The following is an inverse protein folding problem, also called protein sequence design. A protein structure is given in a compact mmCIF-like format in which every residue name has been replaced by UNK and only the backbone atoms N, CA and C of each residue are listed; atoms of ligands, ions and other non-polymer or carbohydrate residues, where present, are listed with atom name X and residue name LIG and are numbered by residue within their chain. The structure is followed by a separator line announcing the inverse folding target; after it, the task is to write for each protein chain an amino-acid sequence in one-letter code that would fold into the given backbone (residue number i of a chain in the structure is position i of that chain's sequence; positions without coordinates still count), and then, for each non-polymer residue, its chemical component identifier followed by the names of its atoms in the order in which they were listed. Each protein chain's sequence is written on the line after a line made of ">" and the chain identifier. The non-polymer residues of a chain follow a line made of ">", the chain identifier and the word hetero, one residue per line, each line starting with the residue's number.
data_IF_287514140929
#
_entry.id   IF_287514140929
#
_cell.length_a   1.000
_cell.length_b   1.000
_cell.length_c   1.000
_cell.angle_alpha   90.00
_cell.angle_beta   90.00
_cell.angle_gamma   90.00
#
_symmetry.space_group_name_H-M   'P 1'
#
loop_
_entity.id
_entity.type
_entity.pdbx_description
1 polymer ?
#
# COMPACT_ATOMS: atom_id res chain seq x y z
N UNK A 1 25.24 -22.08 10.83
CA UNK A 1 24.18 -22.06 10.60
C UNK A 1 24.56 -20.93 9.28
N UNK A 2 24.30 -21.05 8.30
CA UNK A 2 24.70 -19.65 7.16
C UNK A 2 23.84 -18.76 7.73
N UNK A 3 23.98 -17.55 7.38
CA UNK A 3 22.51 -16.08 7.28
C UNK A 3 21.77 -16.15 5.97
N UNK A 4 20.81 -16.49 6.65
CA UNK A 4 19.11 -16.38 5.71
C UNK A 4 18.91 -14.79 5.45
N UNK A 5 19.17 -14.64 3.90
CA UNK A 5 18.70 -13.36 3.52
C UNK A 5 17.06 -13.74 3.19
N UNK A 6 16.67 -12.52 2.77
CA UNK A 6 15.30 -12.62 1.89
C UNK A 6 14.63 -10.47 2.42
N UNK A 7 14.78 -10.59 0.50
CA UNK A 7 13.84 -9.60 -0.10
C UNK A 7 12.74 -9.74 -0.69
N UNK A 8 11.58 -9.10 0.55
CA UNK A 8 10.15 -9.28 -0.30
C UNK A 8 9.65 -7.21 -0.45
N UNK A 9 9.63 -7.48 -2.35
CA UNK A 9 9.22 -6.02 -2.22
C UNK A 9 8.14 -6.47 -3.42
N UNK A 10 7.17 -5.56 -3.68
CA UNK A 10 6.17 -5.11 -4.85
C UNK A 10 6.92 -6.20 -6.35
N UNK A 11 7.83 -5.68 -6.24
CA UNK A 11 8.82 -6.59 -7.68
C UNK A 11 8.32 -8.61 -7.20
N UNK A 12 8.60 -8.92 -6.51
CA UNK A 12 8.89 -10.65 -5.97
C UNK A 12 7.33 -10.69 -5.45
N UNK A 13 6.53 -10.00 -4.49
CA UNK A 13 5.29 -10.84 -3.95
C UNK A 13 4.01 -9.91 -4.20
N UNK A 14 3.11 -10.85 -5.47
CA UNK A 14 1.63 -10.63 -6.17
C UNK A 14 1.05 -10.02 -4.75
N UNK A 15 0.62 -10.31 -3.83
CA UNK A 15 -0.10 -9.56 -2.60
C UNK A 15 0.76 -8.58 -2.09
N UNK A 16 2.04 -8.04 -2.52
CA UNK A 16 2.50 -6.44 -2.20
C UNK A 16 2.09 -5.87 -3.55
N UNK A 17 1.44 -6.05 -4.49
CA UNK A 17 0.78 -5.51 -5.84
C UNK A 17 -0.67 -5.00 -5.66
N UNK A 18 -1.32 -5.47 -4.83
CA UNK A 18 -2.42 -5.79 -4.77
C UNK A 18 -3.11 -4.43 -3.96
N UNK A 19 -2.53 -3.38 -2.79
CA UNK A 19 -2.49 -2.16 -2.38
C UNK A 19 -2.56 -1.74 -2.96
N UNK A 20 -1.10 -1.48 -4.63
CA UNK A 20 -0.61 -0.46 -5.14
C UNK A 20 -1.40 -1.28 -6.31
N UNK A 21 -2.42 -2.05 -6.94
CA UNK A 21 -3.50 -1.67 -7.71
C UNK A 21 -4.40 -0.82 -7.26
N UNK A 22 -4.85 -1.13 -5.63
CA UNK A 22 -6.20 -0.19 -5.29
C UNK A 22 -5.84 0.94 -5.44
N UNK A 23 -5.00 1.79 -4.84
CA UNK A 23 -4.66 3.04 -4.26
C UNK A 23 -4.38 3.86 -6.36
N UNK A 24 -3.28 3.05 -6.84
CA UNK A 24 -3.26 3.45 -8.63
C UNK A 24 -4.86 3.46 -9.26
N UNK A 25 -6.15 2.16 -9.19
CA UNK A 25 -6.84 2.23 -9.35
C UNK A 25 -8.13 3.34 -9.28
N UNK A 26 -7.85 3.35 -7.41
CA UNK A 26 -9.10 4.20 -7.12
C UNK A 26 -8.24 5.97 -7.73
N UNK A 27 -7.27 6.20 -7.78
CA UNK A 27 -6.84 7.66 -8.52
C UNK A 27 -7.14 7.83 -9.88
N UNK A 28 -6.84 6.73 -10.47
CA UNK A 28 -7.38 6.54 -11.74
C UNK A 28 -8.87 6.66 -12.74
N UNK A 29 -9.34 5.94 -11.26
CA UNK A 29 -11.00 5.50 -11.42
C UNK A 29 -11.74 6.94 -11.73
N UNK A 30 -11.06 7.47 -10.13
CA UNK A 30 -11.57 9.39 -10.15
C UNK A 30 -10.81 10.44 -11.12
N UNK A 31 -9.74 10.56 -11.80
CA UNK A 31 -9.81 11.17 -12.96
C UNK A 31 -10.28 10.34 -14.32
N UNK A 32 -10.87 9.34 -14.28
CA UNK A 32 -11.65 9.03 -15.54
C UNK A 32 -13.57 9.63 -15.09
N UNK A 33 -13.30 9.31 -14.14
CA UNK A 33 -15.10 9.84 -13.94
C UNK A 33 -15.25 11.44 -13.80
N UNK A 34 -13.85 12.23 -13.73
CA UNK A 34 -13.98 13.59 -13.72
C UNK A 34 -13.62 14.27 -15.37
N UNK A 35 -13.11 12.95 -16.41
CA UNK A 35 -12.63 13.43 -17.48
C UNK A 35 -13.89 13.41 -18.30
N UNK A 36 -14.93 11.90 -17.79
CA UNK A 36 -16.19 11.68 -18.48
C UNK A 36 -16.98 12.68 -18.04
N UNK A 37 -17.03 13.01 -16.70
CA UNK A 37 -18.42 14.41 -16.35
C UNK A 37 -18.04 15.89 -17.04
N UNK A 38 -16.17 15.69 -17.49
CA UNK A 38 -16.31 17.04 -18.39
C UNK A 38 -16.68 17.09 -19.94
N UNK A 39 -16.52 15.36 -20.13
CA UNK A 39 -16.78 15.69 -21.42
C UNK A 39 -18.57 15.81 -21.76
N UNK A 40 -19.15 15.17 -21.13
CA UNK A 40 -20.54 15.52 -20.57
C UNK A 40 -20.89 16.85 -20.47
N UNK A 41 -20.68 17.00 -19.64
CA UNK A 41 -21.13 18.96 -19.31
C UNK A 41 -20.07 19.91 -20.65
N UNK A 42 -19.32 19.32 -21.38
CA UNK A 42 -18.89 20.28 -22.73
C UNK A 42 -20.29 19.61 -24.33
N UNK A 43 -20.11 18.57 -24.15
CA UNK A 43 -21.62 18.12 -25.15
C UNK A 43 -22.80 18.55 -24.25
N UNK A 44 -22.91 18.95 -23.24
CA UNK A 44 -24.33 19.15 -23.12
C UNK A 44 -24.52 20.78 -23.55
N UNK A 45 -23.51 21.46 -23.80
CA UNK A 45 -23.93 23.06 -24.40
C UNK A 45 -23.47 23.66 -23.12
N UNK A 46 -22.24 23.97 -23.14
CA UNK A 46 -21.93 25.78 -21.50
C UNK A 46 -22.60 26.87 -21.62
N UNK A 47 -23.12 27.61 -21.13
CA UNK A 47 -23.18 28.90 -20.97
C UNK A 47 -21.91 29.48 -20.23
N UNK A 48 -21.65 30.57 -20.49
CA UNK A 48 -20.36 31.51 -19.96
C UNK A 48 -19.93 31.20 -18.12
N UNK A 49 -21.26 31.30 -17.79
CA UNK A 49 -21.13 31.26 -16.44
C UNK A 49 -20.56 29.62 -16.03
N UNK A 50 -20.88 28.84 -16.56
CA UNK A 50 -20.83 27.28 -16.41
C UNK A 50 -19.08 27.24 -17.21
N UNK A 51 -18.84 27.66 -18.14
CA UNK A 51 -17.16 27.70 -18.63
C UNK A 51 -16.69 28.56 -17.76
N UNK A 52 -17.07 29.34 -17.28
CA UNK A 52 -16.30 30.02 -15.77
C UNK A 52 -15.96 29.57 -14.59
N UNK A 53 -17.04 28.34 -13.94
CA UNK A 53 -17.16 27.71 -13.28
C UNK A 53 -15.88 26.94 -13.60
N UNK A 54 -16.09 25.90 -14.94
CA UNK A 54 -15.26 24.66 -14.80
C UNK A 54 -13.72 24.87 -15.21
N UNK A 55 -13.47 26.19 -15.92
CA UNK A 55 -12.05 27.10 -15.65
C UNK A 55 -11.69 27.39 -14.30
N UNK A 56 -12.43 27.55 -13.24
CA UNK A 56 -12.56 28.16 -11.90
C UNK A 56 -12.23 27.33 -10.79
N UNK A 57 -12.71 25.87 -11.48
CA UNK A 57 -12.45 24.61 -10.45
C UNK A 57 -11.25 23.42 -11.00
N UNK A 58 -10.90 23.59 -12.35
CA UNK A 58 -9.92 23.11 -13.26
C UNK A 58 -8.57 23.70 -12.47
N UNK A 59 -8.79 25.24 -12.45
CA UNK A 59 -7.46 26.24 -12.29
C UNK A 59 -7.36 26.56 -10.85
N UNK A 60 -8.10 26.69 -10.32
CA UNK A 60 -8.37 27.16 -8.88
C UNK A 60 -9.02 26.38 -7.49
N UNK A 61 -10.25 25.21 -8.13
CA UNK A 61 -10.62 24.82 -6.95
C UNK A 61 -10.53 23.46 -6.71
N UNK A 62 -9.67 22.83 -6.65
CA UNK A 62 -9.28 21.82 -5.79
C UNK A 62 -8.09 21.03 -5.83
N UNK A 63 -7.58 19.65 -5.51
CA UNK A 63 -5.90 19.52 -5.38
C UNK A 63 -5.52 18.79 -6.15
N UNK A 64 -6.35 18.38 -6.62
CA UNK A 64 -6.26 18.00 -8.48
C UNK A 64 -6.56 19.44 -9.71
N UNK A 65 -6.24 20.85 -8.89
CA UNK A 65 -5.96 22.09 -9.46
C UNK A 65 -4.76 21.91 -10.94
N UNK A 66 -4.99 22.26 -11.81
CA UNK A 66 -4.05 22.25 -13.00
C UNK A 66 -2.61 23.14 -13.09
N UNK A 67 -3.44 24.37 -11.83
CA UNK A 67 -1.80 25.13 -11.43
C UNK A 67 -1.12 24.37 -10.43
N UNK A 68 -1.71 23.64 -9.72
CA UNK A 68 -0.84 22.69 -8.61
C UNK A 68 -0.37 21.26 -9.74
N UNK A 69 -0.93 20.61 -10.47
CA UNK A 69 -0.58 19.75 -10.99
C UNK A 69 0.53 20.32 -12.30
N UNK A 70 0.56 21.68 -12.95
CA UNK A 70 1.68 21.76 -13.71
C UNK A 70 2.83 21.76 -13.39
N UNK A 71 3.38 22.14 -12.35
CA UNK A 71 4.80 21.88 -11.95
C UNK A 71 5.07 20.24 -12.09
N UNK A 72 4.65 20.06 -11.28
CA UNK A 72 4.62 18.19 -11.27
C UNK A 72 4.52 17.43 -12.77
N UNK A 73 3.80 17.83 -13.74
CA UNK A 73 4.01 17.19 -14.78
C UNK A 73 5.17 17.87 -16.13
N UNK A 74 5.18 19.28 -15.60
CA UNK A 74 6.11 19.90 -16.84
C UNK A 74 7.76 19.53 -15.94
N UNK A 75 7.86 19.80 -14.91
CA UNK A 75 9.26 19.48 -13.95
C UNK A 75 9.42 18.03 -13.63
N UNK A 76 10.06 17.02 -14.18
CA UNK A 76 10.31 15.66 -13.07
C UNK A 76 10.77 15.96 -12.29
N UNK A 77 11.61 16.45 -11.72
CA UNK A 77 12.43 16.88 -10.49
C UNK A 77 11.08 17.65 -9.15
N UNK A 78 10.13 17.69 -9.81
CA UNK A 78 8.90 18.41 -8.64
C UNK A 78 7.85 16.97 -8.89
N UNK A 79 8.48 15.98 -9.44
CA UNK A 79 7.27 14.74 -8.77
C UNK A 79 7.41 14.49 -7.46
N UNK A 80 6.77 14.21 -6.92
CA UNK A 80 6.86 13.46 -5.62
C UNK A 80 7.31 12.31 -5.75
N UNK A 81 7.95 11.92 -4.61
CA UNK A 81 8.43 10.68 -5.14
C UNK A 81 7.38 9.46 -4.87
N UNK A 82 6.89 8.93 -5.93
CA UNK A 82 5.25 8.31 -5.74
C UNK A 82 6.02 6.81 -4.79
N UNK A 83 5.36 6.68 -3.38
CA UNK A 83 5.46 5.69 -2.78
C UNK A 83 5.95 4.67 -3.12
N UNK A 84 7.16 4.32 -2.99
CA UNK A 84 8.11 3.08 -3.58
C UNK A 84 8.17 2.73 -4.68
N UNK A 85 9.11 2.09 -4.97
CA UNK A 85 9.71 1.14 -6.28
C UNK A 85 9.10 0.31 -6.90
N UNK A 86 7.62 0.00 -6.47
CA UNK A 86 6.73 -1.10 -6.57
C UNK A 86 5.57 -0.61 -7.72
N UNK A 87 5.63 0.77 -7.90
CA UNK A 87 4.62 1.07 -9.01
C UNK A 87 5.01 0.97 -10.25
N UNK A 88 6.18 0.72 -10.67
CA UNK A 88 6.79 0.07 -12.11
C UNK A 88 6.48 -1.02 -12.29
N UNK A 89 6.42 -1.91 -11.43
CA UNK A 89 6.19 -3.67 -11.47
C UNK A 89 4.87 -4.02 -11.82
N UNK A 90 4.02 -2.74 -11.73
CA UNK A 90 2.63 -2.73 -12.15
C UNK A 90 1.99 -3.17 -13.87
N UNK A 91 1.61 -4.35 -14.14
CA UNK A 91 1.14 -4.78 -15.55
C UNK A 91 -0.04 -3.61 -15.80
N UNK A 92 0.14 -2.83 -17.12
CA UNK A 92 -0.75 -2.13 -17.74
C UNK A 92 -2.28 -2.42 -17.60
N UNK A 93 -2.49 -4.03 -18.36
CA UNK A 93 -3.54 -4.06 -18.46
C UNK A 93 -4.42 -4.05 -17.09
N UNK A 94 -3.86 -4.81 -15.73
CA UNK A 94 -4.61 -5.05 -14.46
C UNK A 94 -4.35 -3.48 -13.86
N UNK A 95 -3.66 -2.41 -14.19
CA UNK A 95 -4.33 -0.80 -13.95
C UNK A 95 -5.31 -0.70 -14.59
N UNK A 96 -5.44 -0.82 -15.92
CA UNK A 96 -6.29 -0.60 -16.61
C UNK A 96 -8.07 -1.49 -16.07
N UNK A 97 -7.64 -2.24 -15.79
CA UNK A 97 -8.90 -3.26 -14.72
C UNK A 97 -9.11 -2.49 -13.56
N UNK A 98 -7.87 -2.47 -12.68
CA UNK A 98 -8.12 -1.85 -11.16
C UNK A 98 -8.67 -0.28 -11.67
N UNK A 99 -8.62 0.34 -12.41
CA UNK A 99 -8.93 1.71 -12.99
C UNK A 99 -10.99 1.99 -13.45
N UNK A 100 -10.78 0.90 -13.94
CA UNK A 100 -12.85 0.99 -14.25
C UNK A 100 -13.14 0.20 -13.21
N UNK A 101 -12.89 -1.17 -12.33
CA UNK A 101 -13.25 -1.38 -11.33
C UNK A 101 -13.60 -0.14 -10.33
N UNK A 102 -12.41 0.56 -9.85
CA UNK A 102 -12.82 1.31 -9.26
C UNK A 102 -13.75 2.53 -9.32
N UNK A 103 -13.66 2.80 -10.77
CA UNK A 103 -14.44 3.97 -11.55
C UNK A 103 -16.12 3.60 -11.32
N UNK A 104 -16.21 1.96 -11.52
CA UNK A 104 -17.75 1.40 -10.86
C UNK A 104 -17.91 1.32 -9.81
N UNK A 105 -17.25 1.74 -8.63
CA UNK A 105 -17.56 1.69 -7.07
C UNK A 105 -17.53 2.56 -6.94
N UNK A 106 -17.05 3.76 -7.53
CA UNK A 106 -17.56 5.04 -6.81
C UNK A 106 -18.76 5.44 -7.52
N UNK A 107 -19.00 4.85 -8.90
CA UNK A 107 -20.27 4.68 -9.21
C UNK A 107 -21.58 4.74 -8.08
N UNK A 108 -21.40 3.49 -7.85
CA UNK A 108 -22.72 2.68 -7.15
C UNK A 108 -22.49 3.23 -6.21
N UNK A 109 -21.28 3.77 -5.36
CA UNK A 109 -21.51 4.89 -3.93
C UNK A 109 -22.01 5.75 -4.43
N UNK A 110 -21.72 6.57 -4.77
CA UNK A 110 -22.60 7.78 -5.23
C UNK A 110 -23.77 7.60 -5.33
N UNK A 111 -24.02 6.99 -5.75
CA UNK A 111 -25.78 6.53 -5.80
C UNK A 111 -26.42 5.78 -4.78
N UNK A 112 -25.51 5.17 -3.90
CA UNK A 112 -25.90 4.50 -2.37
C UNK A 112 -26.06 5.26 -1.53
N UNK A 113 -24.93 6.49 -1.72
CA UNK A 113 -25.19 7.65 -0.45
C UNK A 113 -23.75 7.90 0.04
N UNK A 114 -23.77 9.07 0.55
CA UNK A 114 -22.56 9.65 0.83
C UNK A 114 -21.36 8.83 2.24
N UNK A 115 -22.18 8.42 2.68
CA UNK A 115 -21.35 7.61 3.76
C UNK A 115 -20.53 6.26 2.57
N UNK A 116 -20.83 5.83 2.16
CA UNK A 116 -20.40 4.69 1.47
C UNK A 116 -19.03 5.39 0.34
N UNK A 117 -19.62 6.89 0.06
CA UNK A 117 -18.29 7.43 -0.45
C UNK A 117 -17.30 7.48 0.43
N UNK A 118 -17.79 8.11 1.76
CA UNK A 118 -16.64 8.27 2.94
C UNK A 118 -15.75 7.22 3.47
N UNK A 119 -16.48 5.68 3.64
CA UNK A 119 -16.08 4.98 3.45
C UNK A 119 -14.68 4.25 2.60
N UNK A 120 -15.65 4.71 1.23
CA UNK A 120 -14.06 4.80 0.01
C UNK A 120 -12.89 5.40 0.33
N UNK A 121 -13.23 6.88 0.38
CA UNK A 121 -12.40 7.57 0.45
C UNK A 121 -11.18 7.46 1.55
N UNK A 122 -12.18 6.81 2.86
CA UNK A 122 -10.99 6.43 3.95
C UNK A 122 -10.36 5.09 3.98
N UNK A 123 -10.80 4.22 2.79
CA UNK A 123 -10.19 3.09 2.68
C UNK A 123 -8.84 2.76 1.70
N UNK A 124 -8.78 4.29 1.15
CA UNK A 124 -7.89 4.47 0.00
C UNK A 124 -6.65 4.93 1.26
N UNK A 125 -6.62 5.36 2.37
CA UNK A 125 -5.48 5.29 3.58
C UNK A 125 -5.15 4.14 3.94
N UNK A 126 -5.41 2.96 3.97
CA UNK A 126 -4.88 1.11 4.14
C UNK A 126 -4.10 1.14 2.82
N UNK A 127 -4.19 0.92 1.52
CA UNK A 127 -3.09 0.90 1.03
C UNK A 127 -1.51 1.32 0.62
N UNK A 128 -1.11 2.60 1.19
CA UNK A 128 0.22 2.81 1.29
C UNK A 128 0.85 2.04 2.31
N UNK A 129 -0.34 2.52 3.76
CA UNK A 129 0.22 1.51 5.10
C UNK A 129 0.42 0.36 4.64
N UNK A 130 -0.13 -0.43 3.94
CA UNK A 130 -0.23 -2.03 3.94
C UNK A 130 0.61 -2.61 3.27
N UNK A 131 1.15 -1.40 1.89
CA UNK A 131 2.30 -1.71 0.88
C UNK A 131 3.73 -1.82 1.91
N UNK A 132 3.78 -0.87 2.81
CA UNK A 132 4.81 -0.50 3.60
C UNK A 132 4.97 -1.81 4.40
N UNK A 133 3.86 -2.47 5.33
CA UNK A 133 3.74 -3.44 5.70
C UNK A 133 3.87 -4.85 5.42
N UNK A 134 3.66 -5.24 3.77
CA UNK A 134 4.23 -6.16 2.88
C UNK A 134 5.42 -6.21 2.38
N UNK A 135 6.31 -4.83 2.89
CA UNK A 135 7.62 -4.95 2.09
C UNK A 135 8.49 -5.01 2.89
N UNK A 136 9.38 -6.66 3.04
CA UNK A 136 9.66 -6.48 4.36
C UNK A 136 11.25 -7.00 3.96
N UNK A 137 12.50 -6.36 3.81
CA UNK A 137 13.68 -6.88 3.42
C UNK A 137 14.34 -6.89 4.57
N UNK A 138 15.17 -7.99 5.38
CA UNK A 138 15.96 -8.18 6.21
C UNK A 138 17.09 -9.67 6.28
N UNK A 139 17.68 -9.60 6.68
CA UNK A 139 18.57 -10.65 7.11
C UNK A 139 18.68 -11.42 9.06
N UNK A 140 18.35 -12.88 8.61
CA UNK A 140 18.66 -13.59 9.84
C UNK A 140 19.82 -14.43 9.73
N UNK A 141 21.00 -13.88 11.27
CA UNK A 141 22.16 -14.74 11.48
C UNK A 141 21.76 -15.50 12.32
N UNK A 142 21.48 -16.60 11.94
CA UNK A 142 21.34 -17.81 13.21
C UNK A 142 22.50 -17.87 14.15
N UNK A 143 23.79 -17.31 14.03
CA UNK A 143 25.09 -17.50 14.72
C UNK A 143 25.09 -16.26 15.24
N UNK A 144 24.87 -15.51 14.72
CA UNK A 144 24.94 -14.36 15.57
C UNK A 144 23.91 -14.40 16.83
N UNK A 145 22.76 -14.87 16.55
CA UNK A 145 21.66 -14.51 17.43
C UNK A 145 20.93 -13.48 17.07
N UNK A 146 20.76 -12.82 16.01
CA UNK A 146 20.35 -11.49 15.66
C UNK A 146 19.39 -11.53 14.20
N UNK A 147 18.53 -10.82 13.94
CA UNK A 147 17.69 -10.73 13.02
C UNK A 147 17.36 -8.81 12.86
N UNK A 148 18.48 -8.59 11.69
CA UNK A 148 18.44 -7.75 11.28
C UNK A 148 17.22 -7.47 10.28
N UNK A 149 15.92 -6.22 10.52
CA UNK A 149 14.76 -5.83 9.39
C UNK A 149 14.89 -4.48 9.05
N UNK A 150 14.87 -4.22 8.12
CA UNK A 150 14.66 -3.26 7.24
C UNK A 150 15.76 -2.05 7.69
N UNK A 151 17.22 -2.42 8.29
CA UNK A 151 18.27 -2.09 8.91
C UNK A 151 18.43 -1.84 10.07
N UNK A 152 17.24 -2.54 10.59
CA UNK A 152 17.49 -3.02 12.66
C UNK A 152 17.58 -3.75 12.93
N UNK A 153 18.75 -4.30 13.54
CA UNK A 153 18.88 -5.21 13.94
C UNK A 153 18.42 -5.29 15.62
N UNK A 154 17.52 -6.39 15.78
CA UNK A 154 17.09 -7.07 16.97
C UNK A 154 17.62 -8.28 17.64
N UNK A 155 18.17 -8.70 18.75
CA UNK A 155 18.10 -9.80 19.30
C UNK A 155 17.13 -10.73 19.56
N UNK A 156 17.46 -11.74 18.98
CA UNK A 156 16.48 -12.76 19.00
C UNK A 156 16.40 -13.26 20.72
N UNK A 157 17.08 -12.98 21.33
CA UNK A 157 16.86 -13.17 23.04
C UNK A 157 15.91 -12.44 23.75
N UNK A 158 15.78 -11.97 23.18
CA UNK A 158 14.76 -10.18 23.19
C UNK A 158 13.52 -10.67 22.92
N UNK A 159 12.98 -11.78 22.31
CA UNK A 159 11.70 -11.90 21.95
C UNK A 159 11.26 -13.23 23.01
N UNK A 160 10.43 -13.01 23.32
CA UNK A 160 9.79 -13.65 24.43
C UNK A 160 8.17 -14.55 23.91
N UNK A 161 8.47 -14.48 22.34
CA UNK A 161 6.98 -15.44 21.79
C UNK A 161 6.85 -14.77 19.91
N UNK A 162 6.80 -15.47 19.35
CA UNK A 162 6.21 -15.62 17.78
C UNK A 162 5.08 -16.04 17.41
N UNK A 163 3.84 -15.49 17.37
CA UNK A 163 2.60 -15.58 17.04
C UNK A 163 2.53 -15.72 15.34
N UNK A 164 2.22 -16.81 15.02
CA UNK A 164 2.25 -17.03 13.54
C UNK A 164 0.58 -17.19 12.68
N UNK A 165 0.69 -16.26 11.48
CA UNK A 165 -0.63 -16.55 10.83
C UNK A 165 0.03 -16.97 9.14
N UNK A 166 -0.51 -18.09 8.74
CA UNK A 166 -0.13 -18.55 7.37
C UNK A 166 -1.00 -17.69 6.41
N UNK A 167 -0.89 -17.07 5.39
CA UNK A 167 -2.04 -16.60 4.09
C UNK A 167 -0.64 -17.14 2.81
N UNK A 168 -1.31 -18.51 2.51
CA UNK A 168 -0.73 -18.65 1.13
C UNK A 168 0.76 -18.79 1.31
N UNK A 169 2.11 -18.48 0.79
CA UNK A 169 3.33 -18.53 1.16
C UNK A 169 3.84 -16.98 1.72
N UNK A 170 2.77 -16.83 2.39
CA UNK A 170 3.26 -15.64 3.52
C UNK A 170 2.96 -15.73 4.78
N UNK A 171 3.91 -16.04 6.03
CA UNK A 171 3.40 -16.08 7.37
C UNK A 171 3.34 -14.47 7.82
N UNK A 172 2.26 -13.78 9.03
CA UNK A 172 2.22 -12.84 8.88
C UNK A 172 2.62 -13.58 11.01
N UNK A 173 4.08 -12.78 11.39
CA UNK A 173 4.11 -13.02 12.57
C UNK A 173 4.05 -11.80 13.37
N UNK A 174 3.09 -11.98 14.53
CA UNK A 174 3.48 -11.19 15.94
C UNK A 174 4.48 -11.69 16.60
N UNK A 175 5.00 -10.49 16.69
CA UNK A 175 6.29 -10.83 17.90
C UNK A 175 6.03 -10.53 18.91
N UNK A 176 6.14 -10.56 20.02
CA UNK A 176 6.14 -10.63 21.48
C UNK A 176 7.42 -10.44 22.41
N UNK A 177 7.73 -8.95 23.04
CA UNK A 177 9.07 -8.77 23.25
C UNK A 177 9.14 -9.29 24.97
N UNK A 178 10.41 -9.16 25.60
CA UNK A 178 10.82 -9.82 26.93
C UNK A 178 9.96 -8.37 27.59
N UNK A 179 9.76 -8.27 29.16
CA UNK A 179 10.03 -6.97 29.60
C UNK A 179 11.05 -6.11 29.72
N UNK A 180 10.78 -4.90 29.26
CA UNK A 180 12.15 -4.19 29.06
C UNK A 180 12.98 -3.92 27.56
N UNK A 181 12.28 -5.16 26.71
CA UNK A 181 12.83 -4.98 25.54
C UNK A 181 11.86 -4.67 24.40
N UNK A 182 10.83 -4.46 24.63
CA UNK A 182 9.37 -3.90 23.37
C UNK A 182 9.51 -2.03 23.68
N UNK A 183 10.68 -1.47 23.50
CA UNK A 183 10.47 0.00 22.89
C UNK A 183 9.57 0.55 22.35
N UNK A 184 9.13 1.52 22.28
CA UNK A 184 8.29 2.73 21.39
C UNK A 184 8.48 2.44 19.68
N UNK A 185 9.60 1.57 19.36
CA UNK A 185 9.72 1.58 17.88
C UNK A 185 10.08 -0.28 17.31
N UNK A 186 9.93 -0.86 18.40
CA UNK A 186 9.95 -2.43 18.21
C UNK A 186 8.65 -3.06 17.65
N UNK A 187 8.98 -3.34 16.03
CA UNK A 187 7.59 -3.65 14.79
C UNK A 187 6.87 -5.20 15.77
N UNK A 188 5.61 -4.97 16.41
CA UNK A 188 5.28 -6.07 16.93
C UNK A 188 4.78 -6.87 15.80
N UNK A 189 4.29 -6.56 14.27
CA UNK A 189 4.02 -7.23 13.43
C UNK A 189 4.96 -7.16 12.32
N UNK A 190 4.95 -8.42 11.68
CA UNK A 190 6.44 -8.34 10.76
C UNK A 190 5.47 -9.43 9.22
N UNK A 191 5.62 -9.61 8.54
CA UNK A 191 5.26 -10.43 6.93
C UNK A 191 6.55 -10.92 6.61
N UNK A 192 6.59 -12.20 6.87
CA UNK A 192 7.83 -13.00 6.27
C UNK A 192 7.28 -14.02 5.26
N UNK A 193 8.26 -14.20 4.31
CA UNK A 193 8.33 -15.62 3.53
C UNK A 193 7.84 -16.52 5.02
N UNK A 194 7.33 -17.83 4.09
CA UNK A 194 7.27 -19.05 5.25
C UNK A 194 8.76 -19.83 5.37
N UNK A 195 9.37 -19.98 4.83
CA UNK A 195 10.19 -20.70 5.07
C UNK A 195 11.51 -19.94 6.11
N UNK A 196 11.24 -18.53 6.02
CA UNK A 196 12.14 -17.76 7.02
C UNK A 196 11.15 -17.56 8.89
N UNK A 197 9.67 -17.43 8.14
CA UNK A 197 9.31 -17.48 9.35
C UNK A 197 9.34 -18.82 9.99
N UNK A 198 9.68 -20.22 9.35
CA UNK A 198 9.64 -21.06 10.04
C UNK A 198 11.01 -21.05 10.51
N UNK A 199 11.91 -20.78 9.96
CA UNK A 199 13.83 -20.60 10.68
C UNK A 199 13.30 -19.62 11.97
N UNK A 200 12.65 -18.35 11.98
CA UNK A 200 12.50 -17.51 13.50
C UNK A 200 11.66 -18.54 14.10
N UNK A 201 10.89 -19.18 14.19
CA UNK A 201 10.12 -19.94 15.20
C UNK A 201 11.07 -20.54 15.62
N UNK A 202 11.33 -22.23 15.42
CA UNK A 202 12.45 -22.73 15.53
C UNK A 202 13.43 -22.26 16.35
N UNK A 203 13.99 -20.85 15.66
CA UNK A 203 14.58 -20.46 16.77
C UNK A 203 14.72 -19.38 18.08
N UNK A 204 13.53 -18.98 17.91
CA UNK A 204 12.29 -18.28 19.49
C UNK A 204 11.67 -20.03 20.62
N UNK A 205 11.18 -20.83 19.58
CA UNK A 205 10.70 -22.15 20.20
C UNK A 205 9.23 -21.59 20.24
N UNK A 206 8.80 -20.72 18.98
CA UNK A 206 7.39 -20.20 18.90
C UNK A 206 6.05 -21.50 18.36
N UNK A 207 5.02 -21.70 19.05
CA UNK A 207 4.19 -22.66 18.91
C UNK A 207 3.21 -22.37 17.24
N UNK A 208 3.09 -23.52 16.92
CA UNK A 208 2.01 -23.34 15.65
C UNK A 208 0.25 -23.46 16.43
N UNK A 209 -0.10 -22.37 16.09
CA UNK A 209 -1.50 -21.90 16.23
C UNK A 209 -1.86 -22.38 14.87
N UNK A 210 -2.52 -22.74 14.46
CA UNK A 210 -3.41 -22.89 12.86
C UNK A 210 -4.57 -22.12 13.25
N UNK A 211 -5.32 -21.43 12.55
CA UNK A 211 -6.68 -21.11 12.64
C UNK A 211 -7.62 -22.30 11.96
N UNK A 212 -8.69 -22.73 12.97
CA UNK A 212 -9.78 -23.69 12.53
C UNK A 212 -10.83 -22.54 11.32
#
# INVERSE_FOLDING_TARGET
>A
MTAIEWSRTPANARLARLPLYAFVGFLGGMGLLAMALLVRVALAGLDLAQVGLVVLLVFVGGPLSLLYLWPMLSDPDQRPSLPGPGVRHLHPAWVAVAVLVAAGLLVVAARSGVWLLVALAAGLMVPPVATNLLTTEGTLDPAAGTVTLQGRSISLDSLAGVRRWHVGDTAVCWLSYGPGAGGAGAPYLLVLPKDVAAAIADAVGGDESTPD
#
